data_IF_473397944103
#
_entry.id   IF_473397944103
#
_cell.length_a   1.000
_cell.length_b   1.000
_cell.length_c   1.000
_cell.angle_alpha   90.00
_cell.angle_beta   90.00
_cell.angle_gamma   90.00
#
_symmetry.space_group_name_H-M   'P 1'
#
loop_
_entity.id
_entity.type
_entity.pdbx_description
1 polymer ?
#
# COMPACT_ATOMS: atom_id res chain seq x y z
N UNK A 1 2.82 52.33 27.24
CA UNK A 1 3.61 51.21 26.94
C UNK A 1 2.96 49.73 26.86
N UNK A 2 1.94 49.78 25.47
CA UNK A 2 1.60 48.51 25.28
C UNK A 2 2.06 47.74 24.58
N UNK A 3 2.68 46.47 25.87
CA UNK A 3 3.86 45.53 25.14
C UNK A 3 2.79 44.53 24.26
N UNK A 4 2.89 44.67 22.58
CA UNK A 4 2.28 44.13 21.58
C UNK A 4 2.90 42.43 21.55
N UNK A 5 2.39 41.79 22.36
CA UNK A 5 2.15 40.18 22.88
C UNK A 5 2.43 39.69 21.18
N UNK A 6 3.88 39.51 20.36
CA UNK A 6 3.70 39.03 18.91
C UNK A 6 2.67 37.45 18.89
N UNK A 7 2.06 37.44 17.88
CA UNK A 7 1.27 36.76 17.79
C UNK A 7 2.03 35.54 17.45
N UNK A 8 2.40 34.60 17.90
CA UNK A 8 3.25 33.31 17.40
C UNK A 8 1.94 32.64 16.62
N UNK A 9 2.34 32.93 15.46
CA UNK A 9 1.17 31.92 14.21
C UNK A 9 1.95 30.71 14.41
N UNK A 10 1.29 29.53 14.75
CA UNK A 10 2.29 28.44 14.30
C UNK A 10 1.77 27.83 12.76
N UNK A 11 2.93 26.92 12.71
CA UNK A 11 2.65 26.92 10.95
C UNK A 11 1.48 25.66 11.10
N UNK A 12 0.89 26.52 9.99
CA UNK A 12 -0.42 25.84 9.46
C UNK A 12 0.18 24.78 8.63
N UNK A 13 -0.17 23.66 8.66
CA UNK A 13 0.01 22.32 8.01
C UNK A 13 -0.52 23.11 6.57
N UNK A 14 0.07 23.05 5.16
CA UNK A 14 -0.22 23.23 4.24
C UNK A 14 -0.68 22.02 3.43
N UNK A 15 -2.28 22.43 3.71
CA UNK A 15 -3.57 21.12 2.99
C UNK A 15 -3.73 21.93 1.75
N UNK A 16 -3.30 22.76 0.87
CA UNK A 16 -3.60 23.78 -0.03
C UNK A 16 -2.13 23.66 -1.00
N UNK A 17 -2.91 23.02 -2.08
CA UNK A 17 -1.62 22.95 -3.21
C UNK A 17 -2.70 22.23 -4.31
N UNK A 18 -2.36 22.05 -5.75
CA UNK A 18 -2.23 21.02 -6.37
C UNK A 18 -1.81 19.59 -6.16
N UNK A 19 -0.07 20.06 -5.87
CA UNK A 19 0.69 18.52 -6.00
C UNK A 19 1.20 18.33 -4.46
N UNK A 20 1.38 17.08 -4.27
CA UNK A 20 1.65 16.42 -2.94
C UNK A 20 3.18 17.42 -2.40
N UNK A 21 3.33 17.75 -3.34
CA UNK A 21 4.93 18.78 -2.80
C UNK A 21 4.74 19.90 -2.39
N UNK A 22 3.58 20.88 -2.97
CA UNK A 22 2.87 22.09 -2.32
C UNK A 22 1.99 21.73 -0.72
N UNK A 23 1.67 20.61 -0.37
CA UNK A 23 1.17 20.33 0.68
C UNK A 23 1.78 20.12 1.66
N UNK A 24 3.04 19.17 1.46
CA UNK A 24 4.07 18.23 2.37
C UNK A 24 5.01 19.95 2.48
N UNK A 25 5.66 19.52 3.88
CA UNK A 25 7.08 20.81 3.81
C UNK A 25 7.90 20.51 3.36
N UNK A 26 9.05 21.05 2.61
CA UNK A 26 10.22 20.62 1.61
C UNK A 26 10.95 19.91 2.67
N UNK A 27 10.81 20.04 4.02
CA UNK A 27 11.82 19.21 4.57
C UNK A 27 10.94 17.54 4.67
N UNK A 28 9.49 17.31 4.99
CA UNK A 28 9.01 15.95 4.72
C UNK A 28 9.38 15.72 3.70
N UNK A 29 8.95 16.48 2.33
CA UNK A 29 8.93 15.74 0.77
C UNK A 29 10.47 15.88 0.43
N UNK A 30 11.32 16.19 0.47
CA UNK A 30 12.72 16.59 -0.11
C UNK A 30 14.01 15.48 0.58
N UNK A 31 13.83 15.63 2.32
CA UNK A 31 14.14 14.40 3.45
C UNK A 31 14.00 13.48 3.70
N UNK A 32 12.28 13.35 4.27
CA UNK A 32 12.07 12.50 5.54
C UNK A 32 11.56 11.55 4.62
N UNK A 33 11.12 11.75 3.84
CA UNK A 33 9.96 10.70 2.77
C UNK A 33 11.17 10.14 2.11
N UNK A 34 12.24 10.39 1.27
CA UNK A 34 13.55 9.97 0.47
C UNK A 34 13.93 9.09 1.63
N UNK A 35 14.34 9.61 2.81
CA UNK A 35 15.10 9.05 3.76
C UNK A 35 14.86 7.56 4.21
N UNK A 36 13.30 7.54 4.54
CA UNK A 36 12.80 6.69 5.42
C UNK A 36 11.66 5.71 4.85
N UNK A 37 10.95 6.36 3.63
CA UNK A 37 9.69 5.59 3.88
C UNK A 37 9.76 5.06 1.80
N UNK A 38 10.50 5.57 0.95
CA UNK A 38 10.88 5.65 0.08
C UNK A 38 11.59 4.40 -0.72
N UNK A 39 11.04 3.43 -1.35
CA UNK A 39 12.02 2.26 -1.81
C UNK A 39 13.11 2.75 -2.57
N UNK A 40 13.82 1.87 -2.19
CA UNK A 40 15.33 1.89 -2.52
C UNK A 40 15.86 0.49 -3.53
N UNK A 41 16.88 0.61 -4.86
CA UNK A 41 16.91 -0.41 -4.86
C UNK A 41 18.36 -1.13 -4.18
N UNK A 42 18.75 -2.31 -4.53
CA UNK A 42 20.28 -2.75 -4.29
C UNK A 42 21.23 -2.02 -3.50
N UNK A 43 21.56 -0.83 -4.88
CA UNK A 43 22.48 -0.14 -4.55
C UNK A 43 22.14 1.46 -4.12
N UNK A 44 21.42 1.34 -3.05
CA UNK A 44 20.65 2.05 -2.60
C UNK A 44 20.04 3.41 -3.23
N UNK A 45 20.03 3.27 -4.48
CA UNK A 45 19.19 4.60 -5.16
C UNK A 45 17.86 4.69 -4.77
N UNK A 46 17.10 5.71 -5.18
CA UNK A 46 15.42 5.69 -4.80
C UNK A 46 15.10 5.39 -6.51
N UNK A 47 14.12 4.40 -6.05
CA UNK A 47 13.15 3.43 -7.29
C UNK A 47 11.29 4.53 -6.91
N UNK A 48 11.26 4.62 -6.37
CA UNK A 48 10.19 5.06 -6.41
C UNK A 48 9.83 7.14 -5.49
N UNK A 49 8.82 7.51 -6.10
CA UNK A 49 8.47 9.06 -5.76
C UNK A 49 7.62 8.68 -4.85
N UNK A 50 7.19 10.28 -4.24
CA UNK A 50 6.49 10.61 -3.30
C UNK A 50 4.95 10.45 -3.42
N UNK A 51 4.52 10.01 -4.80
CA UNK A 51 3.49 9.90 -4.99
C UNK A 51 3.38 8.11 -5.10
N UNK A 52 4.45 7.90 -5.78
CA UNK A 52 4.03 6.29 -5.78
C UNK A 52 4.54 6.09 -4.94
N UNK A 53 4.56 6.56 -3.09
CA UNK A 53 4.61 5.83 -2.13
C UNK A 53 3.19 5.88 -1.83
N UNK A 54 2.20 6.27 -1.82
CA UNK A 54 0.78 6.42 -1.52
C UNK A 54 0.10 6.11 -2.32
N UNK A 55 0.31 5.56 -3.73
CA UNK A 55 0.24 4.54 -4.47
C UNK A 55 0.27 3.10 -4.10
N UNK A 56 1.48 3.01 -3.74
CA UNK A 56 1.57 1.39 -3.10
C UNK A 56 1.07 1.16 -1.75
N UNK A 57 1.09 2.17 -1.41
CA UNK A 57 0.39 2.03 0.10
C UNK A 57 -0.82 1.78 0.55
N UNK A 58 -1.65 2.85 -0.48
CA UNK A 58 -2.91 2.51 -0.58
C UNK A 58 -3.78 1.38 -1.33
N UNK A 59 -3.00 0.88 -2.98
CA UNK A 59 -3.65 -0.11 -3.42
C UNK A 59 -3.20 -1.52 -2.76
N UNK A 60 -2.28 -1.61 -2.12
CA UNK A 60 -1.80 -2.80 -1.22
C UNK A 60 -2.79 -3.12 -0.09
N UNK A 61 -3.31 -1.43 0.61
CA UNK A 61 -4.01 -1.85 1.41
C UNK A 61 -5.62 -2.43 0.78
N UNK A 62 -6.22 -1.48 0.25
CA UNK A 62 -7.26 -1.58 -0.85
C UNK A 62 -7.37 -3.03 -1.02
N UNK A 63 -6.77 -4.11 -1.27
CA UNK A 63 -6.33 -5.15 -2.16
C UNK A 63 -7.35 -6.22 -0.73
N UNK A 64 -7.29 -6.23 0.63
CA UNK A 64 -8.45 -6.48 1.23
C UNK A 64 -9.90 -6.21 0.83
N UNK A 65 -10.24 -5.68 0.73
CA UNK A 65 -11.49 -5.49 0.41
C UNK A 65 -11.91 -6.12 -0.90
N UNK A 66 -11.25 -6.99 -1.70
CA UNK A 66 -11.29 -8.16 -2.43
C UNK A 66 -12.32 -9.19 -1.60
N UNK A 67 -11.52 -9.41 -0.51
CA UNK A 67 -12.51 -10.43 0.38
C UNK A 67 -13.32 -10.06 1.23
N UNK A 68 -13.79 -8.65 1.67
CA UNK A 68 -14.89 -7.99 1.80
C UNK A 68 -15.69 -8.32 1.17
N UNK A 69 -15.73 -7.77 0.12
CA UNK A 69 -16.67 -7.67 -1.27
C UNK A 69 -17.07 -8.79 -1.81
N UNK A 70 -16.39 -9.65 -1.74
CA UNK A 70 -16.57 -11.37 -2.06
C UNK A 70 -17.57 -11.32 -0.92
N UNK A 71 -17.65 -11.27 0.17
CA UNK A 71 -18.45 -11.99 1.16
C UNK A 71 -19.40 -11.25 1.19
N UNK A 72 -19.56 -9.88 0.94
CA UNK A 72 -20.78 -9.24 0.94
C UNK A 72 -21.92 -9.38 -0.26
N UNK A 73 -21.31 -10.46 -1.29
CA UNK A 73 -21.85 -10.80 -2.12
C UNK A 73 -22.10 -12.33 -2.48
N UNK A 74 -21.77 -12.70 -0.92
CA UNK A 74 -21.93 -14.57 -0.70
C UNK A 74 -21.07 -15.06 -1.80
N UNK A 75 -20.02 -14.91 -1.60
CA UNK A 75 -18.97 -15.45 -2.81
C UNK A 75 -17.51 -15.46 -2.44
N UNK A 76 -16.49 -15.84 -3.37
CA UNK A 76 -14.98 -15.71 -2.63
C UNK A 76 -14.21 -15.86 -3.67
N UNK A 77 -13.27 -15.15 -3.53
CA UNK A 77 -11.83 -15.29 -4.57
C UNK A 77 -10.79 -16.23 -4.11
N UNK A 78 -10.84 -17.07 -5.45
CA UNK A 78 -9.39 -17.21 -6.11
C UNK A 78 -8.44 -17.07 -6.21
N UNK A 79 -7.17 -17.54 -5.95
CA UNK A 79 -5.90 -16.98 -6.32
C UNK A 79 -5.07 -18.23 -6.44
N UNK A 80 -4.13 -18.17 -7.32
CA UNK A 80 -2.47 -18.80 -7.51
C UNK A 80 -1.57 -18.65 -7.44
N UNK A 81 -0.20 -19.32 -7.20
CA UNK A 81 1.13 -19.11 -6.49
C UNK A 81 1.63 -17.89 -7.73
N UNK A 82 1.31 -17.69 -8.78
CA UNK A 82 2.31 -16.51 -9.50
C UNK A 82 1.54 -15.17 -9.31
N UNK A 83 0.31 -15.46 -8.87
CA UNK A 83 -0.21 -14.04 -7.66
C UNK A 83 0.56 -13.39 -6.68
N UNK A 84 1.40 -14.45 -6.08
CA UNK A 84 2.26 -14.29 -4.95
C UNK A 84 3.30 -12.89 -5.01
N UNK A 85 3.17 -12.15 -4.41
CA UNK A 85 4.29 -11.14 -4.87
C UNK A 85 5.72 -11.30 -5.34
N UNK A 86 5.99 -10.87 -6.48
CA UNK A 86 6.50 -11.18 -7.51
C UNK A 86 8.45 -11.19 -6.88
N UNK A 87 8.70 -10.00 -6.13
CA UNK A 87 9.95 -9.68 -6.07
C UNK A 87 10.21 -10.04 -4.37
N UNK A 88 9.08 -11.21 -3.65
CA UNK A 88 9.68 -11.78 -2.61
C UNK A 88 11.06 -12.73 -2.24
N UNK A 89 11.83 -12.04 -1.67
CA UNK A 89 13.19 -13.23 -1.28
C UNK A 89 13.03 -14.70 -1.15
N UNK A 90 11.23 -14.61 -0.63
CA UNK A 90 11.04 -16.14 -0.22
C UNK A 90 9.75 -16.47 -1.03
N UNK A 91 9.63 -16.30 -2.02
CA UNK A 91 8.67 -16.49 -2.44
C UNK A 91 8.29 -17.65 -2.84
N UNK A 92 9.30 -18.73 -2.31
CA UNK A 92 8.78 -20.56 -2.87
C UNK A 92 8.60 -20.89 -1.28
N UNK A 93 9.12 -20.38 0.00
CA UNK A 93 8.59 -20.84 1.18
C UNK A 93 6.89 -20.34 1.27
N UNK A 94 6.71 -18.83 0.91
CA UNK A 94 5.41 -18.59 0.81
C UNK A 94 4.08 -19.00 0.44
N UNK A 95 4.70 -19.96 -1.16
CA UNK A 95 4.11 -20.87 -2.18
C UNK A 95 3.57 -21.92 -1.30
N UNK A 96 4.60 -22.72 -0.26
CA UNK A 96 4.82 -23.81 0.45
C UNK A 96 3.96 -23.41 1.61
N UNK A 97 4.14 -22.27 2.12
CA UNK A 97 2.90 -21.56 3.30
C UNK A 97 1.34 -21.99 3.29
N UNK A 98 1.18 -21.06 2.02
CA UNK A 98 -0.05 -20.78 1.34
C UNK A 98 -0.98 -22.09 0.57
N UNK A 99 -0.02 -22.44 -0.28
CA UNK A 99 -0.71 -23.44 -1.35
C UNK A 99 -0.36 -25.38 -0.73
N UNK A 100 0.70 -25.51 0.11
CA UNK A 100 1.66 -26.84 0.81
C UNK A 100 2.78 -26.33 0.10
N UNK A 101 3.51 -27.50 0.43
CA UNK A 101 4.65 -28.00 0.54
C UNK A 101 5.10 -28.46 -0.89
N UNK A 102 5.96 -28.34 -1.99
CA UNK A 102 6.42 -28.89 -3.10
C UNK A 102 5.33 -28.25 -4.40
N UNK A 103 4.81 -27.22 -3.74
CA UNK A 103 4.11 -26.25 -4.71
C UNK A 103 4.90 -24.83 -5.16
N UNK A 104 5.50 -24.92 -6.42
CA UNK A 104 6.14 -23.96 -7.42
C UNK A 104 5.02 -22.63 -7.75
N UNK A 105 5.91 -21.34 -8.01
CA UNK A 105 4.81 -20.02 -8.64
C UNK A 105 4.18 -20.56 -9.95
N UNK A 106 4.37 -21.53 -10.74
CA UNK A 106 4.20 -21.87 -11.63
C UNK A 106 3.18 -22.93 -11.76
N UNK A 107 2.64 -23.14 -10.41
CA UNK A 107 1.88 -24.43 -10.62
C UNK A 107 -0.46 -23.80 -10.32
N UNK A 108 -0.67 -24.98 -10.82
CA UNK A 108 -1.86 -24.25 -11.31
C UNK A 108 -2.92 -24.78 -9.90
N UNK A 109 -2.25 -24.62 -8.71
CA UNK A 109 -2.44 -25.14 -7.19
C UNK A 109 -3.50 -23.50 -7.23
N UNK A 110 -4.52 -23.43 -6.22
CA UNK A 110 -5.37 -22.66 -6.01
C UNK A 110 -5.90 -22.39 -4.42
N UNK A 111 -6.15 -21.43 -4.05
CA UNK A 111 -6.11 -21.28 -2.76
C UNK A 111 -7.43 -19.82 -2.51
N UNK A 112 -8.70 -20.09 -1.45
CA UNK A 112 -9.19 -18.54 -1.26
C UNK A 112 -8.41 -17.66 -0.88
N UNK A 113 -9.22 -16.23 -1.38
CA UNK A 113 -7.75 -15.39 -0.84
C UNK A 113 -8.64 -14.58 0.61
N UNK A 114 -8.04 -14.70 1.37
CA UNK A 114 -8.47 -14.31 2.56
C UNK A 114 -8.14 -13.18 3.83
N UNK A 115 -8.47 -12.77 4.72
CA UNK A 115 -7.71 -11.95 5.25
C UNK A 115 -6.56 -12.42 6.18
N UNK A 116 -6.60 -13.25 5.67
CA UNK A 116 -4.90 -14.12 6.68
C UNK A 116 -3.90 -14.22 5.33
N UNK A 117 -4.07 -14.43 4.26
CA UNK A 117 -3.30 -14.47 3.38
C UNK A 117 -3.06 -13.54 2.38
N UNK A 118 -4.02 -12.60 2.37
CA UNK A 118 -4.11 -11.19 1.60
C UNK A 118 -2.91 -10.42 1.35
N UNK A 119 -1.86 -10.33 2.19
CA UNK A 119 -0.67 -9.48 2.46
C UNK A 119 0.23 -10.45 1.75
N UNK A 120 0.19 -11.56 1.31
CA UNK A 120 1.43 -12.43 0.75
C UNK A 120 1.20 -11.92 -0.87
N UNK A 121 -0.24 -11.57 -1.22
CA UNK A 121 -0.13 -11.54 -3.03
C UNK A 121 0.13 -9.52 -3.05
N UNK A 122 -0.09 -9.92 -4.41
CA UNK A 122 0.70 -8.48 -4.92
C UNK A 122 -0.20 -7.70 -5.50
N UNK A 123 -1.04 -6.86 -5.50
CA UNK A 123 -2.43 -6.04 -6.05
C UNK A 123 -1.97 -6.21 -7.20
N UNK A 124 -1.29 -5.89 -8.13
CA UNK A 124 -1.09 -5.91 -9.02
C UNK A 124 -1.23 -7.41 -10.16
N UNK A 125 -0.59 -8.43 -9.34
CA UNK A 125 -1.37 -9.46 -9.72
C UNK A 125 -2.37 -10.32 -9.65
N UNK A 126 -3.24 -9.79 -8.52
CA UNK A 126 -4.77 -10.45 -8.49
C UNK A 126 -5.59 -9.76 -8.43
N UNK A 127 -5.57 -7.98 -8.69
CA UNK A 127 -6.48 -6.56 -8.73
C UNK A 127 -7.20 -7.23 -10.47
N UNK A 128 -6.65 -7.40 -11.78
CA UNK A 128 -6.76 -7.88 -12.53
C UNK A 128 -7.44 -9.22 -13.09
N UNK A 129 -7.39 -9.98 -12.44
CA UNK A 129 -7.81 -11.51 -12.51
C UNK A 129 -9.49 -11.45 -11.46
N UNK A 130 -9.87 -10.67 -11.04
CA UNK A 130 -11.23 -10.69 -10.15
C UNK A 130 -12.18 -9.93 -11.12
N UNK A 131 -13.31 -10.51 -10.45
CA UNK A 131 -14.62 -10.25 -11.30
C UNK A 131 -14.78 -9.06 -11.56
N UNK A 132 -15.39 -8.31 -12.32
CA UNK A 132 -15.88 -7.02 -12.59
C UNK A 132 -15.73 -6.04 -11.53
N UNK A 133 -17.16 -6.69 -10.74
CA UNK A 133 -17.84 -5.61 -9.73
C UNK A 133 -17.07 -5.91 -8.43
N UNK A 134 -16.27 -6.94 -8.15
CA UNK A 134 -15.39 -6.60 -7.21
C UNK A 134 -13.83 -5.83 -7.35
N UNK A 135 -13.53 -5.76 -8.90
CA UNK A 135 -12.45 -5.48 -8.92
C UNK A 135 -12.35 -3.76 -8.97
N UNK A 136 -13.90 -3.26 -9.39
CA UNK A 136 -14.20 -1.95 -9.98
C UNK A 136 -14.09 -1.64 -8.22
N UNK A 137 -14.77 -2.16 -7.36
CA UNK A 137 -14.40 -1.73 -6.23
C UNK A 137 -13.48 -1.66 -5.45
N UNK A 138 -12.26 -2.55 -5.79
CA UNK A 138 -11.18 -2.72 -4.67
C UNK A 138 -10.62 -1.07 -5.05
N UNK A 139 -10.32 -1.06 -7.00
CA UNK A 139 -10.26 -0.24 -7.25
C UNK A 139 -10.46 1.10 -7.08
N UNK A 140 -12.02 1.66 -6.67
CA UNK A 140 -12.34 2.73 -6.24
C UNK A 140 -11.77 3.02 -5.05
N UNK A 141 -11.76 2.16 -3.87
CA UNK A 141 -11.27 2.18 -2.52
C UNK A 141 -9.77 2.54 -2.71
N UNK A 142 -8.81 2.02 -3.31
CA UNK A 142 -7.56 2.27 -3.65
C UNK A 142 -7.29 3.03 -3.98
N UNK A 143 -7.79 3.87 -5.10
CA UNK A 143 -8.00 5.76 -5.53
C UNK A 143 -8.36 6.54 -4.00
N UNK A 144 -9.14 6.10 -3.55
CA UNK A 144 -10.42 6.90 -2.18
C UNK A 144 -8.90 6.93 -1.29
N UNK A 145 -8.19 6.04 -0.70
CA UNK A 145 -7.14 5.72 0.10
C UNK A 145 -5.90 6.18 -0.36
N UNK A 146 -5.58 6.70 -1.76
CA UNK A 146 -4.19 7.56 -2.13
C UNK A 146 -4.66 8.89 -2.36
N UNK A 147 -6.33 9.07 -2.68
CA UNK A 147 -6.26 10.53 -2.61
C UNK A 147 -6.84 11.45 -1.36
N UNK A 148 -7.31 10.04 0.02
CA UNK A 148 -6.91 10.88 1.37
C UNK A 148 -5.37 11.15 1.65
N UNK A 149 -4.16 10.28 1.36
CA UNK A 149 -3.06 10.61 1.52
C UNK A 149 -2.38 11.29 1.14
N UNK A 150 -2.57 11.76 -0.72
CA UNK A 150 -2.11 13.27 -1.38
C UNK A 150 -2.61 13.98 -0.88
N UNK A 151 -3.93 14.13 -0.28
CA UNK A 151 -4.11 15.52 0.31
C UNK A 151 -4.43 16.04 1.58
N UNK A 152 -3.52 14.84 2.43
CA UNK A 152 -2.75 14.86 3.93
C UNK A 152 -4.19 14.86 5.06
N UNK A 153 -5.16 14.21 3.90
CA UNK A 153 -6.79 14.34 5.35
C UNK A 153 -6.77 13.06 6.21
N UNK A 154 -5.72 12.00 5.88
CA UNK A 154 -5.49 11.17 6.41
C UNK A 154 -3.81 10.24 5.98
N UNK A 155 -3.03 10.36 7.37
CA UNK A 155 -1.78 9.73 6.65
C UNK A 155 -1.75 8.39 7.94
N UNK A 156 -1.35 7.35 7.52
CA UNK A 156 -1.26 5.93 8.32
C UNK A 156 -0.51 6.15 8.93
N UNK A 157 0.45 4.83 9.70
CA UNK A 157 1.27 5.20 11.25
C UNK A 157 2.49 4.82 10.16
N UNK A 158 3.37 4.95 10.66
CA UNK A 158 4.90 4.80 9.44
C UNK A 158 5.35 3.18 9.32
N UNK A 159 4.85 2.29 10.38
CA UNK A 159 5.03 0.81 10.04
C UNK A 159 4.24 0.73 8.27
N UNK A 160 2.70 1.08 8.68
CA UNK A 160 1.95 0.91 7.33
C UNK A 160 2.85 1.77 6.03
N UNK A 161 3.18 3.04 6.25
CA UNK A 161 3.69 3.64 5.53
C UNK A 161 5.08 2.92 4.40
N UNK A 162 5.96 2.44 5.70
CA UNK A 162 6.87 1.53 5.29
C UNK A 162 6.62 0.46 4.40
N UNK A 163 6.19 -0.39 5.08
CA UNK A 163 6.15 -1.43 4.58
C UNK A 163 5.20 -2.26 3.72
N UNK A 164 3.72 -1.48 3.35
CA UNK A 164 2.68 -1.86 2.72
C UNK A 164 3.25 -2.36 1.23
N UNK A 165 2.73 -3.19 0.73
CA UNK A 165 3.18 -3.57 -0.62
C UNK A 165 4.94 -4.38 -0.40
N UNK A 166 5.49 -4.19 0.57
CA UNK A 166 6.81 -4.35 0.78
C UNK A 166 6.66 -6.00 1.11
N UNK A 167 7.89 -6.38 1.22
CA UNK A 167 8.69 -7.96 1.15
C UNK A 167 7.89 -8.00 2.56
N UNK A 168 7.87 -8.13 3.66
CA UNK A 168 7.30 -8.29 5.27
C UNK A 168 5.88 -7.79 5.70
N UNK A 169 5.55 -6.96 4.58
CA UNK A 169 4.23 -5.79 5.14
C UNK A 169 3.64 -6.27 6.43
N UNK A 170 4.81 -5.82 7.15
CA UNK A 170 4.32 -5.41 8.89
C UNK A 170 3.32 -4.41 8.99
N UNK A 171 2.55 -4.30 8.83
CA UNK A 171 1.78 -3.07 8.84
C UNK A 171 1.95 -2.30 10.32
N UNK A 172 1.60 -2.62 11.56
CA UNK A 172 2.30 -2.58 12.59
C UNK A 172 3.14 -3.19 13.61
N UNK A 173 3.30 -2.11 14.70
CA UNK A 173 4.41 -2.16 15.55
C UNK A 173 3.72 -3.04 16.81
#
# INVERSE_FOLDING_TARGET
>A
MTDSAAAYTLPIKRTEGDTVADRLTDNAYHNILPARYLRKDADGELVESQEDLFERVGRNIALAEAVFEARRRDTSVTVTPDQLKPDHPRRDELAAEVFGAGVTVDDDAETELSVYNVNKFAYETVVPELPDEIREHVEAVGDEFVDLMEHLSFIPNSPTLMNAGDELQQLSA
#
